data_IF_851457114036
#
_entry.id   IF_851457114036
#
_cell.length_a   1.000
_cell.length_b   1.000
_cell.length_c   1.000
_cell.angle_alpha   90.00
_cell.angle_beta   90.00
_cell.angle_gamma   90.00
#
_symmetry.space_group_name_H-M   'P 1'
#
loop_
_entity.id
_entity.type
_entity.pdbx_description
1 polymer ?
#
# COMPACT_ATOMS: atom_id res chain seq x y z
N UNK A 1 28.69 1.96 7.14
CA UNK A 1 27.77 1.92 5.60
C UNK A 1 26.11 2.17 6.01
N UNK A 2 25.49 3.40 5.77
CA UNK A 2 24.45 4.19 6.13
C UNK A 2 23.25 3.08 5.43
N UNK A 3 22.11 3.52 6.10
CA UNK A 3 20.93 2.76 5.73
C UNK A 3 20.53 2.92 4.18
N UNK A 4 20.84 3.75 3.99
CA UNK A 4 20.58 4.48 2.86
C UNK A 4 21.08 3.70 1.59
N UNK A 5 22.72 3.25 1.88
CA UNK A 5 23.65 2.31 0.90
C UNK A 5 22.89 0.77 1.25
N UNK A 6 22.37 0.56 2.19
CA UNK A 6 21.49 -0.90 2.93
C UNK A 6 20.68 -0.89 1.36
N UNK A 7 20.18 0.44 1.77
CA UNK A 7 18.73 0.17 1.06
C UNK A 7 18.91 -0.05 -0.57
N UNK A 8 19.97 0.42 -1.13
CA UNK A 8 20.76 0.79 -2.82
C UNK A 8 20.71 -0.99 -2.74
N UNK A 9 21.93 -1.68 -1.74
CA UNK A 9 22.46 -2.96 -2.26
C UNK A 9 21.17 -3.94 -2.06
N UNK A 10 19.92 -3.30 -1.41
CA UNK A 10 19.34 -4.80 -1.42
C UNK A 10 18.27 -4.57 -2.81
N UNK A 11 18.27 -3.42 -2.94
CA UNK A 11 17.36 -2.63 -4.09
C UNK A 11 18.30 -3.68 -5.72
N UNK A 12 19.24 -3.66 -5.46
CA UNK A 12 20.56 -4.04 -6.71
C UNK A 12 20.53 -5.32 -6.15
N UNK A 13 20.01 -6.22 -5.51
CA UNK A 13 20.76 -7.62 -5.02
C UNK A 13 19.13 -8.49 -5.05
N UNK A 14 17.55 -7.68 -5.25
CA UNK A 14 16.62 -8.47 -4.76
C UNK A 14 15.79 -7.57 -5.61
N UNK A 15 15.24 -7.74 -6.93
CA UNK A 15 14.61 -6.63 -7.45
C UNK A 15 12.76 -6.50 -7.43
N UNK A 16 12.63 -7.46 -6.78
CA UNK A 16 11.10 -7.64 -6.05
C UNK A 16 9.94 -6.72 -5.46
N UNK A 17 10.69 -5.68 -5.30
CA UNK A 17 9.96 -4.41 -4.26
C UNK A 17 10.33 -3.07 -4.75
N UNK A 18 10.97 -2.79 -6.00
CA UNK A 18 10.94 -1.66 -7.00
C UNK A 18 9.70 -1.51 -7.48
N UNK A 19 8.38 -0.39 -7.46
CA UNK A 19 7.59 -0.27 -8.44
C UNK A 19 7.93 -0.23 -10.23
N UNK A 20 9.00 0.13 -10.46
CA UNK A 20 9.59 -0.84 -11.97
C UNK A 20 9.66 -1.91 -12.15
N UNK A 21 9.34 -2.84 -11.27
CA UNK A 21 9.74 -4.46 -11.37
C UNK A 21 7.99 -4.98 -11.76
N UNK A 22 6.95 -4.23 -11.74
CA UNK A 22 5.95 -4.50 -12.12
C UNK A 22 5.33 -3.17 -13.08
N UNK A 23 6.08 -2.87 -13.65
CA UNK A 23 5.60 -1.82 -14.89
C UNK A 23 4.92 -0.70 -14.15
N UNK A 24 5.31 -0.50 -12.87
CA UNK A 24 4.42 1.21 -12.67
C UNK A 24 5.96 1.99 -13.02
N UNK A 25 6.10 2.40 -13.82
CA UNK A 25 6.85 3.33 -14.08
C UNK A 25 5.83 4.53 -13.83
N UNK A 26 6.80 5.19 -12.88
CA UNK A 26 6.41 6.55 -12.64
C UNK A 26 6.36 7.25 -14.15
N UNK A 27 5.07 7.79 -14.69
CA UNK A 27 5.24 8.80 -16.04
C UNK A 27 5.77 10.26 -15.30
N UNK A 28 7.00 10.16 -15.57
CA UNK A 28 7.74 11.29 -14.84
C UNK A 28 7.30 12.76 -16.12
N UNK A 29 7.14 12.39 -17.14
CA UNK A 29 6.79 13.91 -18.10
C UNK A 29 5.60 14.42 -17.86
N UNK A 30 4.46 13.62 -16.92
CA UNK A 30 3.45 14.68 -16.65
C UNK A 30 2.74 14.38 -15.14
N UNK A 31 3.75 14.32 -14.32
CA UNK A 31 3.23 13.69 -13.28
C UNK A 31 2.21 12.28 -13.10
N UNK A 32 1.94 11.59 -11.94
CA UNK A 32 1.26 10.54 -11.83
C UNK A 32 -0.70 11.00 -11.84
N UNK A 33 -1.60 10.33 -12.23
CA UNK A 33 -2.33 11.11 -12.54
C UNK A 33 -3.73 11.55 -11.33
N UNK A 34 -3.06 10.46 -10.52
CA UNK A 34 -3.60 10.51 -8.87
C UNK A 34 -3.74 11.84 -8.27
N UNK A 35 -2.37 12.68 -8.29
CA UNK A 35 -1.71 13.56 -8.18
C UNK A 35 -2.90 14.80 -8.55
N UNK A 36 -3.36 14.60 -9.93
CA UNK A 36 -3.84 15.87 -10.11
C UNK A 36 -5.81 15.36 -10.41
N UNK A 37 -5.93 14.33 -10.09
CA UNK A 37 -7.51 13.94 -10.17
C UNK A 37 -8.02 14.03 -9.32
N UNK A 38 -7.55 13.24 -8.13
CA UNK A 38 -8.06 13.38 -6.68
C UNK A 38 -8.21 14.58 -6.26
N UNK A 39 -9.08 15.19 -5.57
CA UNK A 39 -9.04 16.66 -4.63
C UNK A 39 -9.19 16.10 -3.35
N UNK A 40 -9.00 15.30 -2.59
CA UNK A 40 -8.92 15.47 -0.99
C UNK A 40 -7.42 14.30 -1.12
N UNK A 41 -6.95 15.52 -0.31
CA UNK A 41 -5.70 15.14 0.25
C UNK A 41 -5.19 13.76 0.70
N UNK A 42 -6.20 13.48 1.94
CA UNK A 42 -5.70 12.16 1.91
C UNK A 42 -5.65 11.24 1.77
N UNK A 43 -6.57 10.67 0.68
CA UNK A 43 -7.02 10.10 -0.43
C UNK A 43 -5.80 9.79 -1.74
N UNK A 44 -5.43 11.41 -1.65
CA UNK A 44 -3.87 11.25 -2.34
C UNK A 44 -2.44 10.43 -1.78
N UNK A 45 -2.71 11.29 -0.47
CA UNK A 45 -1.36 10.56 0.57
C UNK A 45 -1.40 8.65 0.65
N UNK A 46 -2.73 8.43 0.80
CA UNK A 46 -3.22 6.72 0.93
C UNK A 46 -2.48 6.66 0.13
N UNK A 47 -2.86 6.65 -1.11
CA UNK A 47 -3.01 6.15 -2.95
C UNK A 47 -1.45 6.18 -2.80
N UNK A 48 -0.60 7.15 -2.68
CA UNK A 48 0.64 7.42 -2.91
C UNK A 48 1.65 6.41 -1.86
N UNK A 49 1.43 6.42 -0.49
CA UNK A 49 1.72 5.30 0.50
C UNK A 49 1.51 4.29 0.32
N UNK A 50 0.47 3.48 -0.21
CA UNK A 50 0.37 1.73 -1.15
C UNK A 50 1.06 1.82 -2.54
N UNK A 51 1.20 2.89 -3.42
CA UNK A 51 2.58 2.39 -4.84
C UNK A 51 3.82 2.61 -3.97
N UNK A 52 4.10 2.99 -2.98
CA UNK A 52 5.25 3.11 -2.52
C UNK A 52 5.56 1.75 -1.79
N UNK A 53 4.78 0.78 -1.38
CA UNK A 53 4.59 -0.17 -0.41
C UNK A 53 5.21 0.06 1.20
N UNK A 54 4.71 1.51 1.80
CA UNK A 54 4.82 2.03 2.71
C UNK A 54 3.73 1.77 3.40
N UNK A 55 2.39 1.67 2.92
CA UNK A 55 1.19 1.81 4.00
C UNK A 55 1.07 1.41 4.96
N UNK A 56 0.31 2.34 6.21
CA UNK A 56 0.82 1.41 7.47
C UNK A 56 0.12 -0.08 7.71
N UNK A 57 1.23 -0.87 7.67
CA UNK A 57 0.40 -2.51 7.98
C UNK A 57 1.54 -3.00 9.24
N UNK A 58 1.48 -4.08 9.87
CA UNK A 58 1.98 -4.91 10.44
C UNK A 58 3.48 -5.12 9.98
N UNK A 59 3.61 -5.38 8.70
CA UNK A 59 4.74 -5.56 8.09
C UNK A 59 5.83 -4.49 7.94
N UNK A 60 5.09 -3.04 7.49
CA UNK A 60 5.90 -1.89 6.91
C UNK A 60 5.92 -1.33 8.79
N UNK A 61 5.31 -1.22 9.61
CA UNK A 61 5.80 -0.96 10.87
C UNK A 61 6.19 -1.64 11.71
N UNK A 62 6.40 -3.01 11.38
CA UNK A 62 7.09 -4.23 12.02
C UNK A 62 8.43 -4.32 11.44
N UNK A 63 9.29 -3.74 10.27
CA UNK A 63 10.28 -3.57 9.49
C UNK A 63 10.91 -2.26 10.83
N UNK A 64 10.15 -1.20 10.86
CA UNK A 64 10.71 0.32 11.36
C UNK A 64 10.77 -0.34 12.92
N UNK A 65 9.88 -0.74 13.92
CA UNK A 65 10.05 -1.08 14.77
C UNK A 65 10.92 -2.36 15.32
N UNK A 66 11.58 -2.74 14.27
CA UNK A 66 12.39 -3.81 14.56
C UNK A 66 11.62 -5.37 14.90
N UNK A 67 10.52 -5.42 14.86
CA UNK A 67 9.62 -6.46 15.09
C UNK A 67 9.76 -7.33 14.60
N UNK A 68 9.98 -8.98 15.10
CA UNK A 68 10.36 -10.08 14.52
C UNK A 68 9.34 -10.36 13.32
N UNK A 69 9.52 -11.05 12.27
CA UNK A 69 8.50 -11.21 10.95
C UNK A 69 7.38 -11.97 11.38
N UNK A 70 7.25 -13.09 12.14
CA UNK A 70 6.43 -13.58 13.09
C UNK A 70 5.32 -13.06 14.05
N UNK A 71 5.20 -11.83 14.23
CA UNK A 71 4.71 -10.63 14.94
C UNK A 71 3.91 -9.37 14.09
N UNK A 72 4.48 -9.79 12.30
CA UNK A 72 3.69 -9.00 11.82
C UNK A 72 2.78 -9.34 11.13
N UNK A 73 2.15 -10.21 11.32
CA UNK A 73 1.03 -10.89 10.94
C UNK A 73 -0.61 -10.67 11.22
N UNK A 74 -1.23 -10.70 10.29
CA UNK A 74 -2.69 -9.91 10.24
C UNK A 74 -3.38 -11.24 11.10
N UNK A 75 -4.09 -10.24 12.15
CA UNK A 75 -4.72 -11.28 13.17
C UNK A 75 -6.08 -11.83 12.78
N UNK A 76 -6.32 -11.41 11.96
CA UNK A 76 -8.13 -11.89 11.12
C UNK A 76 -7.40 -12.98 10.17
N UNK A 77 -6.34 -13.37 9.60
CA UNK A 77 -6.03 -13.99 8.97
C UNK A 77 -5.38 -15.36 8.90
N UNK A 78 -5.08 -16.67 8.51
CA UNK A 78 -4.63 -17.68 8.59
C UNK A 78 -2.69 -16.82 9.03
N UNK A 79 -2.45 -15.96 9.60
CA UNK A 79 -1.23 -16.02 10.35
C UNK A 79 -0.43 -15.54 8.91
N UNK A 80 -1.36 -14.61 7.75
CA UNK A 80 -0.28 -14.33 6.57
C UNK A 80 0.28 -12.78 6.85
N UNK A 81 0.95 -12.22 6.28
CA UNK A 81 1.99 -11.18 6.21
C UNK A 81 1.05 -9.99 6.04
N UNK A 82 0.75 -9.47 7.11
CA UNK A 82 -0.67 -7.62 6.95
C UNK A 82 0.74 -6.82 5.97
N UNK A 83 0.39 -6.76 4.67
CA UNK A 83 1.22 -6.26 3.59
C UNK A 83 -0.19 -5.39 3.03
N UNK A 84 0.12 -4.03 2.10
CA UNK A 84 -0.65 -3.70 1.42
C UNK A 84 -0.97 -4.66 0.52
N UNK A 85 -0.54 -5.32 -0.33
CA UNK A 85 -0.59 -6.44 -1.32
C UNK A 85 -1.86 -7.15 -0.61
N UNK A 86 -1.93 -7.82 0.73
CA UNK A 86 -3.29 -8.38 1.79
C UNK A 86 -4.02 -7.81 1.90
N UNK A 87 -4.01 -6.10 1.96
CA UNK A 87 -4.98 -5.39 2.55
C UNK A 87 -5.50 -5.56 1.30
N UNK A 88 -5.59 -5.05 -0.12
CA UNK A 88 -5.86 -4.53 -1.39
C UNK A 88 -6.50 -6.10 -1.69
N UNK A 89 -6.28 -7.58 -1.12
CA UNK A 89 -7.04 -8.79 -2.13
C UNK A 89 -7.80 -9.39 -0.80
N UNK A 90 -7.61 -9.62 -0.01
CA UNK A 90 -8.27 -10.29 0.76
C UNK A 90 -8.09 -10.29 2.20
N UNK A 91 -8.15 -9.32 2.76
CA UNK A 91 -8.27 -9.08 4.07
C UNK A 91 -9.62 -9.08 4.95
N UNK A 92 -9.83 -10.28 5.83
CA UNK A 92 -11.36 -10.15 5.79
C UNK A 92 -12.00 -9.15 7.23
N UNK A 93 -10.76 -8.34 7.54
CA UNK A 93 -11.30 -7.31 8.95
C UNK A 93 -11.81 -6.14 7.90
N UNK A 94 -11.52 -6.05 6.64
CA UNK A 94 -11.88 -5.18 5.62
C UNK A 94 -12.74 -5.35 4.33
N UNK A 95 -13.48 -6.52 4.73
CA UNK A 95 -14.49 -7.45 3.91
C UNK A 95 -15.73 -6.52 2.98
N UNK A 96 -16.11 -5.92 4.27
CA UNK A 96 -17.51 -4.93 3.89
C UNK A 96 -17.18 -3.94 2.91
N UNK A 97 -15.94 -3.02 3.25
CA UNK A 97 -15.43 -1.97 2.31
C UNK A 97 -15.00 -2.46 1.30
N UNK A 98 -14.11 -3.49 1.26
CA UNK A 98 -13.76 -3.99 -0.20
C UNK A 98 -14.99 -4.71 -0.99
N UNK A 99 -15.69 -5.14 -0.43
CA UNK A 99 -16.60 -5.61 -1.37
C UNK A 99 -17.59 -4.30 -2.32
N UNK A 100 -17.35 -3.36 -1.19
CA UNK A 100 -18.38 -2.07 -1.79
C UNK A 100 -17.34 -0.93 -3.15
N UNK A 101 -16.22 -1.35 -2.56
CA UNK A 101 -15.22 -0.15 -3.52
C UNK A 101 -14.61 -1.12 -4.31
N UNK A 102 -13.69 -2.36 -3.87
CA UNK A 102 -12.80 -2.87 -5.36
C UNK A 102 -13.20 -4.30 -5.44
N UNK A 103 -14.57 -5.37 -4.96
CA UNK A 103 -14.89 -5.86 -5.39
C UNK A 103 -15.75 -5.81 -7.56
N UNK A 104 -15.99 -4.51 -7.70
CA UNK A 104 -16.57 -4.33 -9.11
C UNK A 104 -15.40 -4.68 -10.03
N UNK A 105 -14.29 -4.05 -9.46
CA UNK A 105 -13.12 -4.13 -10.52
C UNK A 105 -11.79 -5.51 -10.05
N UNK A 106 -11.92 -6.38 -9.25
CA UNK A 106 -10.81 -7.64 -8.76
C UNK A 106 -11.69 -8.81 -9.49
N UNK A 107 -13.11 -8.94 -9.57
CA UNK A 107 -14.14 -9.97 -10.30
C UNK A 107 -13.27 -10.55 -11.45
N UNK A 108 -12.66 -9.49 -11.99
CA UNK A 108 -12.30 -9.55 -13.62
C UNK A 108 -10.99 -10.32 -13.48
N UNK A 109 -9.87 -10.39 -12.67
CA UNK A 109 -8.63 -10.15 -12.47
C UNK A 109 -8.23 -11.27 -12.06
N UNK A 110 -7.24 -12.49 -12.85
CA UNK A 110 -6.76 -13.34 -12.30
C UNK A 110 -6.54 -13.15 -10.64
N UNK A 111 -6.81 -14.12 -9.96
CA UNK A 111 -6.72 -14.59 -8.24
C UNK A 111 -5.19 -14.74 -7.93
N UNK A 112 -4.47 -13.58 -8.28
CA UNK A 112 -2.99 -13.44 -7.92
C UNK A 112 -2.66 -12.23 -7.06
N UNK A 113 -2.73 -12.36 -5.87
CA UNK A 113 -2.30 -11.01 -5.43
C UNK A 113 -1.83 -10.27 -5.81
N UNK A 114 -0.23 -10.15 -6.00
CA UNK A 114 0.40 -9.42 -6.19
C UNK A 114 0.10 -8.55 -8.10
N UNK A 115 -0.57 -9.55 -9.00
CA UNK A 115 -1.11 -8.81 -10.00
C UNK A 115 -2.29 -8.14 -9.97
N UNK A 116 -3.37 -8.61 -8.96
CA UNK A 116 -3.94 -7.70 -8.66
C UNK A 116 -3.69 -6.56 -8.09
N UNK A 117 -2.56 -6.82 -6.91
CA UNK A 117 -2.35 -5.14 -6.27
C UNK A 117 -1.32 -4.14 -7.39
N UNK A 118 -1.02 -4.58 -8.09
CA UNK A 118 0.16 -3.92 -8.98
C UNK A 118 -0.81 -3.24 -9.93
N UNK A 119 -2.44 -3.97 -10.67
CA UNK A 119 -2.88 -3.40 -11.22
C UNK A 119 -3.57 -2.39 -10.95
N UNK A 120 -4.57 -2.60 -9.23
CA UNK A 120 -4.77 -1.75 -8.70
C UNK A 120 -4.57 -0.40 -8.60
N UNK A 121 -3.03 -0.76 -8.42
CA UNK A 121 -1.86 0.36 -8.30
C UNK A 121 -1.35 1.34 -9.37
N UNK A 122 -1.76 1.27 -10.39
CA UNK A 122 -1.08 1.34 -11.89
C UNK A 122 -1.57 2.89 -12.17
N UNK A 123 -2.52 3.38 -11.82
CA UNK A 123 -3.20 4.99 -11.81
C UNK A 123 -3.20 4.93 -13.02
N UNK A 124 -3.75 4.16 -14.13
CA UNK A 124 -4.87 3.97 -15.28
C UNK A 124 -5.79 4.26 -15.26
N UNK A 125 -6.32 3.92 -14.41
CA UNK A 125 -8.38 4.29 -14.28
C UNK A 125 -8.45 5.09 -13.84
N UNK A 126 -9.00 6.48 -13.39
CA UNK A 126 -9.70 7.38 -12.60
C UNK A 126 -10.44 6.89 -11.52
N UNK A 127 -11.46 6.12 -11.90
CA UNK A 127 -12.64 5.36 -11.39
C UNK A 127 -12.20 4.66 -10.07
N UNK A 128 -11.33 3.68 -10.65
CA UNK A 128 -10.08 2.66 -9.95
C UNK A 128 -9.34 3.49 -9.14
N UNK A 129 -8.51 4.63 -9.40
CA UNK A 129 -7.77 5.14 -8.44
C UNK A 129 -8.50 4.94 -7.36
N UNK A 130 -9.59 6.04 -7.46
CA UNK A 130 -10.26 7.11 -6.55
C UNK A 130 -11.23 5.98 -5.17
N UNK A 131 -11.75 5.15 -6.31
CA UNK A 131 -12.15 3.97 -5.30
C UNK A 131 -10.74 3.20 -4.58
N UNK A 132 -9.86 3.27 -4.47
CA UNK A 132 -8.40 2.67 -3.71
C UNK A 132 -8.12 3.38 -3.17
N UNK A 133 -8.05 4.73 -3.75
CA UNK A 133 -7.81 5.83 -2.36
C UNK A 133 -8.82 6.26 -1.30
N UNK A 134 -10.23 5.77 -2.33
CA UNK A 134 -10.82 5.90 -0.79
C UNK A 134 -10.55 4.90 0.03
N UNK A 135 -10.83 3.88 -0.88
CA UNK A 135 -10.75 2.36 0.05
C UNK A 135 -8.82 2.65 1.32
N UNK A 136 -8.51 3.18 0.83
CA UNK A 136 -7.15 2.99 1.64
C UNK A 136 -7.03 3.66 2.82
N UNK A 137 -7.79 5.14 2.43
CA UNK A 137 -8.45 5.89 3.54
C UNK A 137 -9.22 5.86 4.55
N UNK A 138 -10.10 5.21 4.14
CA UNK A 138 -11.36 4.46 5.05
C UNK A 138 -10.29 3.29 5.91
N UNK A 139 -9.99 1.94 5.36
CA UNK A 139 -9.58 1.14 6.46
C UNK A 139 -8.10 1.74 7.08
N UNK A 140 -7.64 3.08 6.64
CA UNK A 140 -6.71 3.63 7.75
C UNK A 140 -7.25 4.78 8.80
N UNK A 141 -8.20 4.71 8.83
CA UNK A 141 -9.14 5.23 9.37
C UNK A 141 -9.43 4.56 10.34
N UNK A 142 -10.10 3.58 10.23
CA UNK A 142 -10.43 2.13 11.43
C UNK A 142 -9.79 1.33 11.57
N UNK A 143 -8.23 1.40 11.37
CA UNK A 143 -6.92 0.84 12.19
C UNK A 143 -6.09 1.60 12.90
N UNK A 144 -6.31 2.73 12.45
CA UNK A 144 -5.69 4.02 13.21
C UNK A 144 -6.56 5.55 12.69
N UNK A 145 -7.22 6.10 13.99
CA UNK A 145 -7.89 7.08 13.37
C UNK A 145 -6.73 8.67 13.74
N UNK A 146 -5.30 8.30 13.51
CA UNK A 146 -4.49 9.76 13.61
C UNK A 146 -4.23 9.58 11.85
N UNK A 147 -3.78 10.77 11.30
CA UNK A 147 -3.97 11.35 9.94
C UNK A 147 -2.68 10.54 9.51
N UNK A 148 -2.61 10.51 8.23
CA UNK A 148 -1.22 9.88 7.66
C UNK A 148 0.00 11.15 7.66
N UNK A 149 -0.11 12.00 7.89
CA UNK A 149 0.59 13.26 8.75
C UNK A 149 1.48 12.68 9.65
N UNK A 150 1.27 12.12 10.82
CA UNK A 150 1.49 12.07 12.02
C UNK A 150 2.51 10.94 11.98
N UNK A 151 1.85 9.70 11.54
CA UNK A 151 2.94 8.40 11.55
C UNK A 151 4.33 8.44 11.03
N UNK A 152 4.70 8.83 10.29
CA UNK A 152 5.82 8.65 9.07
C UNK A 152 6.91 9.22 9.69
N UNK A 153 6.97 10.25 10.80
CA UNK A 153 7.82 11.02 11.59
C UNK A 153 7.97 11.14 12.96
N UNK A 154 7.16 10.43 13.61
CA UNK A 154 7.14 10.38 15.27
C UNK A 154 7.69 9.15 15.53
N UNK A 155 8.44 8.17 14.87
CA UNK A 155 9.66 6.84 15.41
C UNK A 155 11.08 7.47 15.75
N UNK A 156 11.18 8.57 15.32
CA UNK A 156 12.85 8.85 15.63
C UNK A 156 12.69 10.52 16.20
N UNK A 157 12.48 10.25 18.08
CA UNK A 157 13.27 10.90 18.93
C UNK A 157 12.84 9.89 20.32
N UNK A 158 13.86 8.94 20.40
CA UNK A 158 14.35 8.37 21.87
C UNK A 158 15.35 7.55 21.71
#
# INVERSE_FOLDING_TARGET
>A
IWDIERQTIIEGTNPTYFPFYYGLSPNFEHGSNYFRKLLNLQERRAFMVARLNIFPSAVTLGRYSKTTYKNRLCKFCQLEPDSASHILTRCPSHHTIHQQLLDPYISKLPPIPDIITSRLLADKNPSLTESIAKYLLLIHQKDSPVPFTSQIFTSTLD
#
